data_IF_759867215768
#
_entry.id   IF_759867215768
#
_cell.length_a   1.000
_cell.length_b   1.000
_cell.length_c   1.000
_cell.angle_alpha   90.00
_cell.angle_beta   90.00
_cell.angle_gamma   90.00
#
_symmetry.space_group_name_H-M   'P 1'
#
loop_
_entity.id
_entity.type
_entity.pdbx_description
1 polymer ?
#
# COMPACT_ATOMS: atom_id res chain seq x y z
N UNK A 1 28.14 11.63 33.12
CA UNK A 1 26.75 11.95 32.43
C UNK A 1 27.40 11.04 31.04
N UNK A 2 26.33 9.55 30.62
CA UNK A 2 26.49 8.91 29.90
C UNK A 2 25.54 9.31 28.60
N UNK A 3 24.26 9.84 28.80
CA UNK A 3 23.48 10.87 27.21
C UNK A 3 23.71 12.39 27.56
N UNK A 4 24.66 12.77 28.18
CA UNK A 4 24.55 14.42 27.68
C UNK A 4 22.75 15.31 28.60
N UNK A 5 22.77 14.43 29.50
CA UNK A 5 21.27 14.99 29.90
C UNK A 5 21.93 15.06 31.90
N UNK A 6 20.97 16.20 32.63
CA UNK A 6 21.73 16.17 33.84
C UNK A 6 20.99 15.49 34.63
N UNK A 7 21.38 14.79 35.76
CA UNK A 7 20.29 13.62 36.60
C UNK A 7 19.17 14.06 37.03
N UNK A 8 18.48 15.17 37.37
CA UNK A 8 17.29 15.92 37.58
C UNK A 8 16.13 15.70 36.67
N UNK A 9 16.87 16.18 35.28
CA UNK A 9 16.20 15.77 33.86
C UNK A 9 15.84 14.15 33.88
N UNK A 10 16.46 13.85 33.61
CA UNK A 10 16.28 11.88 33.94
C UNK A 10 15.19 11.62 34.74
N UNK A 11 15.92 12.00 35.95
CA UNK A 11 14.59 11.54 37.11
C UNK A 11 13.34 12.14 36.59
N UNK A 12 13.15 13.16 36.11
CA UNK A 12 11.46 13.88 35.90
C UNK A 12 11.22 13.06 34.74
N UNK A 13 11.69 12.11 33.53
CA UNK A 13 11.69 11.30 32.33
C UNK A 13 11.22 10.28 33.29
N UNK A 14 11.99 9.80 33.99
CA UNK A 14 11.37 8.30 34.64
C UNK A 14 10.59 8.07 35.60
N UNK A 15 9.78 9.44 35.58
CA UNK A 15 8.82 10.14 37.12
C UNK A 15 7.44 10.01 36.25
N UNK A 16 7.64 10.67 34.61
CA UNK A 16 6.23 10.55 33.89
C UNK A 16 5.98 11.85 33.78
N UNK A 17 6.80 12.59 34.20
CA UNK A 17 6.67 14.34 34.00
C UNK A 17 6.65 14.66 32.39
N UNK A 18 5.24 15.85 32.55
CA UNK A 18 5.56 16.37 30.55
C UNK A 18 6.45 16.97 30.64
N UNK A 19 7.40 16.60 30.20
CA UNK A 19 8.87 16.92 29.40
C UNK A 19 8.83 16.84 28.19
N UNK A 20 8.84 17.75 27.17
CA UNK A 20 9.57 17.73 25.74
C UNK A 20 10.98 16.91 25.64
N UNK A 21 10.83 15.79 25.21
CA UNK A 21 12.26 15.14 24.54
C UNK A 21 12.35 15.40 23.35
N UNK A 22 13.83 16.25 22.87
CA UNK A 22 14.19 16.06 21.60
C UNK A 22 14.82 14.69 21.13
N UNK A 23 14.65 14.06 19.86
CA UNK A 23 14.79 13.17 19.26
C UNK A 23 16.51 12.99 19.40
N UNK A 24 17.45 13.82 19.54
CA UNK A 24 18.87 13.63 19.84
C UNK A 24 19.15 12.97 21.05
N UNK A 25 18.06 13.55 22.58
CA UNK A 25 18.42 13.38 23.34
C UNK A 25 17.58 11.94 24.06
N UNK A 26 16.38 11.49 22.85
CA UNK A 26 16.17 10.05 23.06
C UNK A 26 17.00 9.16 22.41
N UNK A 27 18.15 9.63 21.68
CA UNK A 27 18.97 8.84 20.71
C UNK A 27 20.00 8.36 21.55
N UNK A 28 20.69 9.60 22.49
CA UNK A 28 21.56 9.16 23.22
C UNK A 28 20.93 8.59 25.00
N UNK A 29 20.18 8.96 25.08
CA UNK A 29 19.96 7.75 26.16
C UNK A 29 19.37 6.61 25.84
N UNK A 30 18.90 6.12 24.34
CA UNK A 30 18.88 5.00 24.04
C UNK A 30 20.27 4.46 23.75
N UNK A 31 21.03 4.67 23.26
CA UNK A 31 22.34 4.37 23.04
C UNK A 31 23.34 3.93 24.18
N UNK A 32 23.00 4.99 25.36
CA UNK A 32 23.52 4.87 26.87
C UNK A 32 22.75 3.73 27.89
N UNK A 33 22.10 3.65 27.24
CA UNK A 33 20.89 2.71 27.77
C UNK A 33 21.28 1.14 27.01
N UNK A 34 21.84 1.07 26.26
CA UNK A 34 21.90 -0.16 25.32
C UNK A 34 20.52 -0.40 24.39
N UNK A 35 19.56 0.26 24.25
CA UNK A 35 18.48 -0.72 24.31
C UNK A 35 18.72 -1.65 23.06
N UNK A 36 18.06 -2.59 22.68
CA UNK A 36 17.86 -3.29 21.46
C UNK A 36 17.05 -2.89 20.24
N UNK A 37 16.56 -2.93 19.50
CA UNK A 37 15.58 -2.60 18.37
C UNK A 37 14.40 -2.54 18.60
N UNK A 38 13.94 -3.19 19.53
CA UNK A 38 12.80 -3.55 19.90
C UNK A 38 12.21 -2.48 20.66
N UNK A 39 13.37 -2.78 21.93
CA UNK A 39 13.01 -1.60 23.06
C UNK A 39 13.46 0.03 22.89
N UNK A 40 14.33 0.26 21.77
CA UNK A 40 13.75 1.21 21.32
C UNK A 40 13.27 2.12 20.25
N UNK A 41 12.47 1.01 19.26
CA UNK A 41 10.79 1.29 18.92
C UNK A 41 9.87 1.68 20.27
N UNK A 42 9.81 0.55 20.96
CA UNK A 42 8.93 1.04 22.89
C UNK A 42 9.04 2.09 23.27
N UNK A 43 10.69 2.66 23.60
CA UNK A 43 10.73 3.96 23.88
C UNK A 43 10.45 4.90 23.39
N UNK A 44 10.64 4.94 21.95
CA UNK A 44 10.44 6.46 21.28
C UNK A 44 8.93 6.22 21.38
N UNK A 45 8.13 5.23 20.97
CA UNK A 45 6.50 5.25 21.04
C UNK A 45 6.44 6.19 22.96
N UNK A 46 6.90 5.81 23.70
CA UNK A 46 6.57 6.23 24.95
C UNK A 46 6.45 7.61 24.98
N UNK A 47 7.66 8.00 24.03
CA UNK A 47 7.98 9.67 24.60
C UNK A 47 7.27 10.52 23.11
N UNK A 48 6.16 9.85 22.16
CA UNK A 48 5.75 10.32 21.36
C UNK A 48 6.26 10.49 20.00
N UNK A 49 7.65 10.37 19.87
CA UNK A 49 8.51 10.79 19.51
C UNK A 49 8.50 9.88 17.86
N UNK A 50 8.02 10.36 16.70
CA UNK A 50 7.94 9.86 15.76
C UNK A 50 9.08 8.76 15.44
N UNK A 51 8.93 7.53 15.13
CA UNK A 51 10.16 6.77 14.89
C UNK A 51 10.45 6.90 13.45
N UNK A 52 11.75 7.41 13.19
CA UNK A 52 11.89 6.92 12.07
C UNK A 52 12.65 5.61 11.72
N UNK A 53 11.61 4.79 11.56
CA UNK A 53 12.20 3.40 11.98
C UNK A 53 13.72 2.99 11.07
N UNK A 54 14.55 2.79 11.92
CA UNK A 54 16.22 2.13 11.23
C UNK A 54 15.88 1.55 10.22
N UNK A 55 15.79 1.36 9.22
CA UNK A 55 16.01 0.42 8.10
C UNK A 55 16.73 -0.66 7.89
N UNK A 56 17.58 -0.32 9.16
CA UNK A 56 18.71 -1.09 9.01
C UNK A 56 18.23 -2.87 9.31
N UNK A 57 17.34 -3.04 10.12
CA UNK A 57 17.39 -4.35 11.28
C UNK A 57 16.24 -4.97 10.30
N UNK A 58 15.25 -4.84 10.04
CA UNK A 58 13.92 -5.82 9.07
C UNK A 58 14.86 -6.01 7.52
N UNK A 59 14.72 -7.22 6.95
CA UNK A 59 15.37 -7.25 5.82
C UNK A 59 14.43 -6.09 5.20
N UNK A 60 15.37 -5.07 4.39
CA UNK A 60 14.94 -4.21 3.45
C UNK A 60 13.84 -4.80 2.53
N UNK A 61 12.77 -5.18 2.39
CA UNK A 61 11.77 -4.73 1.59
C UNK A 61 12.20 -3.76 0.44
N UNK A 62 13.11 -3.10 0.19
CA UNK A 62 13.21 -1.68 0.06
C UNK A 62 13.92 -1.77 -1.44
N UNK A 63 14.08 -2.89 -2.06
CA UNK A 63 14.25 -2.72 -3.60
C UNK A 63 13.37 -3.05 -4.69
N UNK A 64 12.87 -3.36 -5.52
CA UNK A 64 12.03 -3.17 -6.85
C UNK A 64 12.07 -4.80 -6.68
N UNK A 65 13.23 -5.45 -6.65
CA UNK A 65 13.33 -6.98 -6.64
C UNK A 65 12.57 -7.33 -5.48
N UNK A 66 13.48 -7.26 -4.61
CA UNK A 66 12.38 -7.54 -3.12
C UNK A 66 10.77 -7.81 -3.44
N UNK A 67 10.23 -6.62 -3.72
CA UNK A 67 8.75 -6.60 -3.81
C UNK A 67 8.31 -6.97 -5.08
N UNK A 68 8.80 -7.45 -6.18
CA UNK A 68 8.51 -8.50 -6.95
C UNK A 68 8.64 -9.79 -6.39
N UNK A 69 9.53 -10.29 -5.57
CA UNK A 69 10.12 -11.35 -5.25
C UNK A 69 8.84 -12.02 -3.84
N UNK A 70 8.19 -11.41 -3.47
CA UNK A 70 7.28 -10.94 -2.18
C UNK A 70 5.97 -11.39 -3.27
N UNK A 71 5.78 -10.61 -4.33
CA UNK A 71 4.36 -11.13 -5.12
C UNK A 71 4.24 -12.23 -6.24
N UNK A 72 5.17 -12.52 -6.00
CA UNK A 72 5.77 -13.78 -7.31
C UNK A 72 5.39 -14.73 -6.16
N UNK A 73 6.36 -14.83 -5.07
CA UNK A 73 5.79 -15.85 -4.17
C UNK A 73 4.05 -16.16 -3.76
N UNK A 74 3.30 -15.68 -3.79
CA UNK A 74 1.81 -16.11 -4.10
C UNK A 74 1.08 -16.71 -5.39
N UNK A 75 2.08 -17.41 -6.55
CA UNK A 75 1.40 -18.05 -7.67
C UNK A 75 1.07 -18.52 -7.17
N UNK A 76 -0.30 -19.34 -7.56
CA UNK A 76 -0.98 -18.46 -8.55
C UNK A 76 -2.34 -17.96 -8.29
N UNK A 77 -2.25 -17.22 -7.09
CA UNK A 77 -2.71 -16.15 -6.06
C UNK A 77 -2.23 -14.82 -6.98
N UNK A 78 -3.25 -14.09 -7.05
CA UNK A 78 -2.94 -12.44 -7.86
C UNK A 78 -2.69 -11.81 -6.72
N UNK A 79 -1.43 -10.82 -6.39
CA UNK A 79 -1.05 -10.38 -5.53
C UNK A 79 -0.18 -8.94 -5.72
N UNK A 80 -0.50 -7.90 -5.30
CA UNK A 80 -0.04 -6.57 -5.17
C UNK A 80 0.44 -5.59 -3.90
N UNK A 81 1.54 -5.69 -4.49
CA UNK A 81 1.74 -4.54 -3.19
C UNK A 81 1.63 -2.58 -3.80
N UNK A 82 0.93 -2.57 -2.68
CA UNK A 82 0.40 -0.89 -3.09
C UNK A 82 0.78 0.25 -2.04
N UNK A 83 1.09 1.32 -2.39
CA UNK A 83 1.24 2.65 -1.54
C UNK A 83 0.09 3.09 -1.03
N UNK A 84 -0.36 4.30 -0.01
CA UNK A 84 -1.03 5.18 0.35
C UNK A 84 -1.90 5.27 -0.96
N UNK A 85 -1.01 6.11 -2.09
CA UNK A 85 -2.03 6.81 -3.12
C UNK A 85 -2.90 5.84 -4.20
N UNK A 86 -2.42 4.26 -3.84
CA UNK A 86 -2.66 3.41 -4.86
C UNK A 86 -1.56 3.31 -5.83
N UNK A 87 -0.55 3.47 -6.11
CA UNK A 87 0.55 3.34 -6.57
C UNK A 87 0.78 1.93 -6.74
N UNK A 88 1.03 1.21 -7.70
CA UNK A 88 1.19 -0.23 -8.11
C UNK A 88 3.24 -0.08 -7.73
N UNK A 89 3.14 -0.95 -6.70
CA UNK A 89 4.96 -0.90 -6.39
C UNK A 89 5.66 -1.79 -6.74
N UNK A 90 4.33 -2.97 -6.71
CA UNK A 90 4.49 -4.40 -7.58
C UNK A 90 3.47 -5.24 -7.87
N UNK A 91 3.33 -6.04 -8.51
CA UNK A 91 2.12 -6.75 -9.20
C UNK A 91 2.94 -8.26 -9.87
N UNK A 92 2.39 -9.18 -9.26
CA UNK A 92 2.60 -10.49 -9.93
C UNK A 92 1.74 -10.77 -11.44
N UNK A 93 2.32 -11.44 -12.15
CA UNK A 93 1.73 -11.55 -13.69
C UNK A 93 0.17 -11.85 -13.58
N UNK A 94 -0.08 -12.88 -12.86
CA UNK A 94 -1.58 -13.46 -12.59
C UNK A 94 -2.53 -11.95 -12.30
N UNK A 95 -2.31 -11.24 -11.35
CA UNK A 95 -2.70 -10.25 -10.82
C UNK A 95 -2.55 -8.77 -11.86
N UNK A 96 -2.27 -9.06 -13.24
CA UNK A 96 -1.95 -8.06 -14.40
C UNK A 96 -3.27 -8.36 -15.02
N UNK A 97 -3.30 -9.77 -15.42
CA UNK A 97 -3.99 -10.72 -16.49
C UNK A 97 -5.61 -10.37 -15.62
N UNK A 98 -5.75 -10.47 -14.49
CA UNK A 98 -7.25 -11.44 -13.18
C UNK A 98 -7.63 -9.58 -13.71
N UNK A 99 -6.82 -8.85 -13.32
CA UNK A 99 -7.66 -7.48 -13.34
C UNK A 99 -7.64 -6.37 -14.04
N UNK A 100 -6.88 -7.13 -15.49
CA UNK A 100 -6.95 -6.25 -16.64
C UNK A 100 -5.93 -4.83 -16.73
N UNK A 101 -5.30 -4.95 -16.10
CA UNK A 101 -4.23 -4.06 -15.67
C UNK A 101 -3.33 -4.48 -16.81
N UNK A 102 -2.82 -2.87 -17.66
CA UNK A 102 -2.13 -2.52 -18.76
C UNK A 102 -0.42 -2.62 -18.18
N UNK A 103 0.43 -2.68 -18.78
CA UNK A 103 1.87 -2.52 -18.02
C UNK A 103 2.23 -1.13 -17.13
N UNK A 104 1.39 -0.08 -18.56
CA UNK A 104 1.75 1.24 -17.99
C UNK A 104 0.73 1.84 -16.91
N UNK A 105 0.00 0.44 -16.57
CA UNK A 105 -1.01 0.84 -15.16
C UNK A 105 0.27 0.93 -13.76
N UNK A 106 0.36 2.27 -13.47
CA UNK A 106 1.44 2.70 -12.70
C UNK A 106 0.54 2.72 -10.71
N UNK A 107 -1.01 2.97 -11.61
CA UNK A 107 -1.51 3.32 -10.08
C UNK A 107 -3.59 2.93 -10.21
N UNK A 108 -3.41 2.14 -9.21
CA UNK A 108 -4.35 1.17 -9.18
C UNK A 108 -6.20 1.44 -9.41
N UNK A 109 -6.02 2.99 -8.39
CA UNK A 109 -6.76 3.96 -8.54
C UNK A 109 -7.22 4.52 -9.70
N UNK A 110 -6.15 4.69 -10.86
CA UNK A 110 -6.33 5.37 -12.06
C UNK A 110 -6.86 4.23 -12.82
N UNK A 111 -6.14 3.32 -12.81
CA UNK A 111 -6.37 2.43 -13.69
C UNK A 111 -7.85 1.89 -13.60
N UNK A 112 -8.50 2.23 -12.46
CA UNK A 112 -9.97 1.45 -11.91
C UNK A 112 -11.00 2.14 -12.64
N UNK A 113 -10.32 3.77 -12.86
CA UNK A 113 -11.35 4.85 -13.32
C UNK A 113 -11.23 5.19 -14.62
N UNK A 114 -10.05 4.83 -15.39
CA UNK A 114 -9.40 5.02 -16.95
C UNK A 114 -9.24 4.59 -17.51
N UNK A 115 -9.08 2.68 -17.04
CA UNK A 115 -9.32 1.79 -17.82
C UNK A 115 -10.04 0.89 -17.95
N UNK A 116 -10.94 0.77 -19.27
CA UNK A 116 -11.95 0.04 -19.45
C UNK A 116 -11.57 -1.52 -19.34
N UNK A 117 -10.66 -1.85 -19.61
CA UNK A 117 -10.38 -3.26 -19.65
C UNK A 117 -10.04 -3.84 -17.99
N UNK A 118 -9.72 -2.87 -17.21
CA UNK A 118 -9.44 -3.11 -15.47
C UNK A 118 -11.20 -2.78 -15.50
N UNK A 119 -11.77 -1.67 -15.51
CA UNK A 119 -12.92 -1.72 -15.16
C UNK A 119 -13.89 -2.64 -15.42
N UNK A 120 -13.56 -3.25 -16.38
CA UNK A 120 -14.97 -4.24 -16.77
C UNK A 120 -14.35 -5.98 -16.27
N UNK A 121 -13.45 -5.73 -15.78
CA UNK A 121 -13.05 -7.23 -14.83
C UNK A 121 -13.99 -7.71 -13.72
N UNK A 122 -14.30 -6.01 -12.68
CA UNK A 122 -15.10 -6.59 -11.55
C UNK A 122 -16.47 -6.49 -12.09
N UNK A 123 -17.63 -7.58 -11.25
CA UNK A 123 -18.54 -7.98 -11.67
C UNK A 123 -19.54 -7.10 -10.44
N UNK A 124 -19.39 -6.24 -9.36
CA UNK A 124 -19.78 -5.63 -8.96
C UNK A 124 -18.88 -4.26 -9.30
N UNK A 125 -18.53 -3.79 -10.12
CA UNK A 125 -17.71 -2.32 -10.38
C UNK A 125 -18.03 -1.19 -9.59
N UNK A 126 -19.37 -0.70 -9.60
CA UNK A 126 -19.96 0.30 -8.99
C UNK A 126 -19.83 0.42 -7.44
N UNK A 127 -20.17 -0.65 -6.71
CA UNK A 127 -20.06 -1.07 -5.43
C UNK A 127 -18.18 -0.77 -4.86
N UNK A 128 -17.84 -1.26 -5.93
CA UNK A 128 -16.25 -0.92 -5.99
C UNK A 128 -15.58 0.22 -5.84
N UNK A 129 -16.14 0.98 -6.86
CA UNK A 129 -15.90 2.33 -7.26
C UNK A 129 -16.01 3.29 -6.00
N UNK A 130 -17.23 3.02 -5.26
CA UNK A 130 -17.44 3.66 -4.02
C UNK A 130 -16.79 3.36 -2.94
N UNK A 131 -16.01 2.04 -2.64
CA UNK A 131 -15.09 1.88 -1.12
C UNK A 131 -14.07 1.90 -2.13
N UNK A 132 -13.41 2.07 -2.89
CA UNK A 132 -12.18 2.77 -3.65
C UNK A 132 -11.72 4.71 -3.00
N UNK A 133 -13.02 5.02 -3.65
CA UNK A 133 -13.03 6.29 -3.30
C UNK A 133 -13.35 6.87 -1.48
N UNK A 134 -14.04 5.86 -1.17
CA UNK A 134 -13.92 6.09 1.02
C UNK A 134 -13.14 5.74 1.24
N UNK A 135 -12.40 4.52 0.46
CA UNK A 135 -10.95 4.62 1.37
C UNK A 135 -9.52 5.39 1.25
N UNK A 136 -9.58 6.19 -0.47
CA UNK A 136 -8.99 6.88 -0.71
C UNK A 136 -9.01 8.14 0.11
N UNK A 137 -10.32 8.59 0.26
CA UNK A 137 -10.76 9.93 1.19
C UNK A 137 -10.33 9.69 2.62
N UNK A 138 -10.92 8.64 3.13
CA UNK A 138 -10.10 8.26 4.63
C UNK A 138 -8.42 8.07 4.53
N UNK A 139 -7.88 7.89 3.97
CA UNK A 139 -6.13 7.90 4.03
C UNK A 139 -5.54 9.23 3.88
N UNK A 140 -6.56 9.93 2.89
CA UNK A 140 -6.21 11.67 3.15
C UNK A 140 -6.37 12.36 3.77
N UNK A 141 -7.92 12.27 5.08
CA UNK A 141 -7.74 13.13 6.11
C UNK A 141 -6.81 12.55 6.89
N UNK A 142 -6.66 11.29 6.62
CA UNK A 142 -4.85 11.45 7.60
C UNK A 142 -3.49 11.57 7.67
N UNK A 143 -3.64 11.94 6.01
CA UNK A 143 -2.51 12.94 5.56
C UNK A 143 -3.23 14.10 4.83
N UNK A 144 -3.43 15.01 5.49
CA UNK A 144 -3.99 16.74 5.12
C UNK A 144 -2.82 17.31 4.67
N UNK A 145 -1.48 17.05 4.84
CA UNK A 145 -0.19 17.94 4.65
C UNK A 145 0.66 16.92 3.44
N UNK A 146 -0.29 16.49 2.99
CA UNK A 146 0.23 15.77 1.75
C UNK A 146 -0.16 16.17 0.28
N UNK A 147 0.41 17.16 -0.84
CA UNK A 147 -0.81 17.60 -1.69
C UNK A 147 -1.18 16.42 -2.23
N UNK A 148 0.14 15.53 -3.07
CA UNK A 148 -0.77 14.53 -3.62
C UNK A 148 -1.74 13.83 -3.73
N UNK A 149 -2.52 13.74 -2.57
CA UNK A 149 -4.02 13.17 -2.60
C UNK A 149 -5.10 14.04 -3.08
N UNK A 150 -4.75 14.91 -3.26
CA UNK A 150 -5.60 16.53 -3.74
C UNK A 150 -5.26 16.56 -5.08
N UNK A 151 -3.95 16.17 -5.70
CA UNK A 151 -3.68 16.15 -7.22
C UNK A 151 -4.31 15.02 -7.96
N UNK A 152 -3.85 13.81 -7.10
CA UNK A 152 -4.78 12.60 -7.63
C UNK A 152 -6.14 12.96 -7.65
N UNK A 153 -6.98 13.30 -6.32
CA UNK A 153 -8.15 13.64 -6.62
C UNK A 153 -8.78 14.71 -7.88
N UNK A 154 -8.17 15.60 -8.16
CA UNK A 154 -8.53 16.99 -9.22
C UNK A 154 -7.64 15.60 -10.59
N UNK A 155 -6.89 15.44 -10.54
CA UNK A 155 -6.35 13.96 -12.00
C UNK A 155 -7.67 13.24 -12.30
N UNK A 156 -8.23 12.74 -11.18
CA UNK A 156 -9.43 11.59 -11.60
C UNK A 156 -10.70 12.41 -11.52
N UNK A 157 -10.70 13.70 -11.28
CA UNK A 157 -12.18 13.72 -11.10
C UNK A 157 -12.29 14.92 -12.64
N UNK A 158 -11.44 14.96 -13.25
CA UNK A 158 -11.20 15.53 -14.23
C UNK A 158 -11.21 14.83 -15.87
N UNK A 159 -10.82 13.40 -15.58
CA UNK A 159 -10.93 12.43 -16.46
C UNK A 159 -12.30 10.95 -15.90
N UNK A 160 -12.83 11.40 -15.00
CA UNK A 160 -13.95 10.43 -14.51
C UNK A 160 -15.11 11.01 -13.59
N UNK A 161 -16.29 11.12 -14.49
CA UNK A 161 -17.62 11.86 -13.88
C UNK A 161 -17.65 11.30 -12.97
N UNK A 162 -17.94 9.71 -12.73
CA UNK A 162 -18.07 8.70 -11.68
C UNK A 162 -17.37 9.30 -10.20
N UNK A 163 -15.83 9.04 -10.87
CA UNK A 163 -14.96 9.40 -10.00
C UNK A 163 -15.37 11.04 -9.15
N UNK A 164 -15.89 11.81 -9.76
CA UNK A 164 -15.92 13.30 -9.47
C UNK A 164 -17.18 13.03 -9.09
N UNK A 165 -18.65 12.46 -9.35
CA UNK A 165 -19.49 12.65 -8.37
C UNK A 165 -19.28 11.82 -7.33
N UNK A 166 -18.71 10.43 -7.38
CA UNK A 166 -18.74 9.70 -5.99
C UNK A 166 -17.71 10.79 -4.80
N UNK A 167 -16.90 11.23 -5.32
CA UNK A 167 -15.74 11.85 -4.57
C UNK A 167 -16.81 13.45 -3.47
N UNK A 168 -17.45 13.88 -4.48
CA UNK A 168 -18.17 15.14 -3.97
C UNK A 168 -19.60 14.63 -3.40
N UNK A 169 -19.79 13.49 -3.05
CA UNK A 169 -20.92 12.69 -2.41
C UNK A 169 -20.89 12.95 -0.80
N UNK A 170 -19.31 12.68 -0.60
CA UNK A 170 -18.99 12.89 0.92
C UNK A 170 -19.63 11.19 1.80
N UNK A 171 -19.90 10.03 1.20
CA UNK A 171 -20.59 9.12 1.70
C UNK A 171 -19.75 7.96 2.59
N UNK A 172 -19.85 7.91 3.52
CA UNK A 172 -18.99 7.15 4.63
C UNK A 172 -19.99 5.49 3.93
N UNK A 173 -18.77 4.70 3.49
CA UNK A 173 -19.63 3.22 3.44
C UNK A 173 -18.47 2.69 4.81
N UNK A 174 -19.56 1.85 5.79
CA UNK A 174 -18.71 0.66 6.10
C UNK A 174 -17.94 -0.64 4.85
N UNK A 175 -16.80 -0.60 5.31
CA UNK A 175 -15.77 -1.37 4.67
C UNK A 175 -15.99 -3.30 4.61
N UNK A 176 -17.47 -3.20 3.93
CA UNK A 176 -18.05 -4.84 4.55
C UNK A 176 -18.02 -5.56 3.29
N UNK A 177 -17.00 -6.50 3.01
CA UNK A 177 -16.77 -7.98 2.17
C UNK A 177 -14.82 -7.92 1.50
N UNK A 178 -15.00 -8.60 2.08
CA UNK A 178 -13.50 -9.32 1.62
C UNK A 178 -13.46 -9.98 0.26
N UNK A 179 -14.66 -10.28 -0.13
CA UNK A 179 -15.04 -11.01 -1.56
C UNK A 179 -15.27 -10.00 -2.66
N UNK A 180 -14.29 -10.37 -3.44
CA UNK A 180 -14.66 -9.78 -5.05
C UNK A 180 -14.70 -10.65 -5.78
N UNK A 181 -15.32 -10.31 -6.85
CA UNK A 181 -16.03 -11.54 -7.76
C UNK A 181 -15.01 -10.37 -9.43
N UNK A 182 -14.51 -11.13 -10.21
CA UNK A 182 -13.77 -10.84 -11.05
C UNK A 182 -14.68 -11.95 -12.54
N UNK A 183 -14.51 -11.11 -13.38
CA UNK A 183 -15.03 -11.50 -15.32
C UNK A 183 -14.51 -11.53 -15.70
N UNK A 184 -13.16 -12.81 -15.95
CA UNK A 184 -12.15 -12.62 -17.00
C UNK A 184 -12.50 -13.29 -18.73
N UNK A 185 -12.19 -12.39 -19.56
CA UNK A 185 -12.45 -13.31 -20.90
C UNK A 185 -12.77 -14.56 -21.47
N UNK A 186 -11.22 -15.01 -21.05
CA UNK A 186 -11.23 -16.44 -21.07
C UNK A 186 -11.37 -17.49 -20.22
N UNK A 187 -11.26 -17.07 -19.09
CA UNK A 187 -11.99 -18.20 -18.28
C UNK A 187 -12.72 -18.48 -17.28
N UNK A 188 -13.30 -16.93 -17.26
CA UNK A 188 -14.87 -16.35 -16.86
C UNK A 188 -14.48 -16.48 -15.77
N UNK A 189 -15.83 -16.15 -14.78
CA UNK A 189 -16.11 -15.83 -13.32
C UNK A 189 -14.90 -16.47 -12.13
N UNK A 190 -14.82 -15.92 -11.72
CA UNK A 190 -13.59 -16.18 -10.48
C UNK A 190 -14.36 -15.81 -9.24
N UNK A 191 -14.01 -15.74 -8.00
CA UNK A 191 -14.22 -15.70 -6.90
C UNK A 191 -13.25 -15.32 -5.69
N UNK A 192 -12.90 -14.46 -5.32
CA UNK A 192 -11.27 -13.67 -4.42
C UNK A 192 -12.24 -13.82 -3.26
N UNK A 193 -11.35 -14.04 -2.16
CA UNK A 193 -11.01 -13.92 -0.67
C UNK A 193 -10.18 -12.77 -0.69
N UNK A 194 -10.01 -11.45 -0.61
CA UNK A 194 -9.39 -10.32 -0.47
C UNK A 194 -8.45 -10.28 1.44
N UNK A 195 -7.47 -10.28 1.18
CA UNK A 195 -6.22 -9.86 2.30
C UNK A 195 -5.36 -9.04 2.34
N UNK A 196 -5.38 -7.50 3.23
CA UNK A 196 -4.86 -6.29 2.94
C UNK A 196 -3.73 -7.04 4.27
N UNK A 197 -2.43 -6.77 3.85
CA UNK A 197 -1.25 -6.77 5.13
C UNK A 197 -0.51 -5.19 4.88
N UNK A 198 -0.49 -4.55 6.29
CA UNK A 198 0.53 -3.66 6.20
C UNK A 198 1.64 -4.09 6.68
N UNK A 199 3.22 -3.76 5.60
CA UNK A 199 4.26 -4.08 5.85
C UNK A 199 4.84 -3.54 7.31
N UNK A 200 5.56 -4.27 8.06
CA UNK A 200 5.97 -4.30 9.39
C UNK A 200 6.91 -2.82 9.43
N UNK A 201 6.67 -1.96 10.06
CA UNK A 201 7.66 -0.66 9.50
C UNK A 201 7.64 -0.19 8.54
N UNK A 202 6.46 -0.05 7.50
CA UNK A 202 6.19 0.58 6.42
C UNK A 202 4.49 0.45 6.42
N UNK A 203 4.14 1.49 7.08
CA UNK A 203 2.53 1.23 7.18
C UNK A 203 1.78 1.99 6.60
N UNK A 204 3.08 2.72 5.22
CA UNK A 204 2.24 3.64 4.18
C UNK A 204 2.20 2.27 2.66
N UNK A 205 2.78 1.05 3.07
CA UNK A 205 2.67 0.43 2.08
C UNK A 205 2.02 -1.21 2.78
N UNK A 206 0.97 -1.65 1.49
CA UNK A 206 0.27 -2.74 1.63
C UNK A 206 0.14 -3.70 0.79
N UNK A 207 0.43 -5.09 1.05
CA UNK A 207 0.00 -6.28 -0.28
C UNK A 207 -1.06 -6.53 -0.04
N UNK A 208 -1.80 -6.88 -0.91
CA UNK A 208 -2.89 -6.96 -1.64
C UNK A 208 -3.33 -8.46 -1.91
N UNK A 209 -3.59 -9.35 -1.42
CA UNK A 209 -3.69 -11.09 -1.62
C UNK A 209 -5.05 -11.36 -2.03
N UNK A 210 -5.00 -12.37 -3.01
CA UNK A 210 -6.65 -12.10 -3.43
C UNK A 210 -6.23 -13.41 -3.72
N UNK A 211 -6.88 -14.29 -2.18
CA UNK A 211 -7.16 -16.21 -2.72
C UNK A 211 -8.39 -16.32 -3.08
N UNK A 212 -8.69 -17.30 -4.31
CA UNK A 212 -9.69 -17.86 -4.80
C UNK A 212 -10.39 -18.77 -3.70
N UNK A 213 -11.44 -18.74 -3.87
CA UNK A 213 -12.63 -19.31 -2.87
C UNK A 213 -12.40 -20.89 -3.07
N UNK A 214 -12.97 -21.28 -4.99
CA UNK A 214 -12.81 -22.39 -4.89
C UNK A 214 -11.67 -23.22 -5.86
N UNK A 215 -12.01 -24.25 -5.37
CA UNK A 215 -10.85 -25.28 -6.29
C UNK A 215 -11.04 -25.47 -8.23
N UNK A 216 -11.88 -24.93 -8.20
CA UNK A 216 -11.95 -24.26 -9.86
C UNK A 216 -11.30 -23.38 -9.92
N UNK A 217 -11.42 -22.30 -9.29
CA UNK A 217 -10.91 -21.01 -9.68
C UNK A 217 -9.37 -21.03 -9.78
N UNK A 218 -8.47 -21.93 -9.00
CA UNK A 218 -7.39 -22.17 -8.80
C UNK A 218 -6.70 -22.63 -10.52
N UNK A 219 -7.26 -23.84 -10.69
CA UNK A 219 -7.19 -24.33 -11.88
C UNK A 219 -7.22 -23.14 -13.04
N UNK A 220 -8.42 -22.18 -12.67
CA UNK A 220 -8.59 -21.05 -13.98
C UNK A 220 -7.32 -20.01 -13.56
N UNK A 221 -7.04 -19.68 -12.81
CA UNK A 221 -5.82 -19.29 -12.70
C UNK A 221 -4.34 -19.47 -12.89
N UNK A 222 -4.66 -21.31 -12.48
CA UNK A 222 -3.09 -22.05 -13.70
C UNK A 222 -2.97 -22.09 -15.22
N UNK A 223 -4.04 -21.80 -15.81
CA UNK A 223 -4.17 -21.62 -17.17
C UNK A 223 -4.20 -20.38 -17.35
N UNK A 224 -4.15 -19.25 -16.55
CA UNK A 224 -3.61 -18.06 -16.95
C UNK A 224 -2.46 -17.92 -17.28
N UNK A 225 -1.58 -18.50 -16.12
CA UNK A 225 -0.49 -18.45 -16.18
C UNK A 225 0.45 -19.56 -17.56
N UNK A 226 -0.17 -20.32 -17.71
CA UNK A 226 0.08 -20.91 -18.92
C UNK A 226 -0.28 -20.35 -20.72
N UNK A 227 -1.02 -19.85 -20.42
CA UNK A 227 -0.98 -18.67 -21.62
C UNK A 227 0.20 -17.71 -22.09
N UNK A 228 0.41 -17.14 -23.07
CA UNK A 228 1.11 -16.47 -23.56
C UNK A 228 0.96 -15.18 -23.29
N UNK A 229 1.87 -14.00 -22.63
CA UNK A 229 1.80 -12.92 -21.90
C UNK A 229 1.74 -12.36 -23.57
N UNK A 230 0.35 -11.77 -23.03
CA UNK A 230 -0.16 -10.93 -23.68
C UNK A 230 1.52 -9.98 -25.05
N UNK A 231 0.89 -8.84 -25.74
CA UNK A 231 2.10 -8.31 -26.53
C UNK A 231 2.53 -7.20 -25.52
N UNK A 232 3.62 -7.33 -24.85
CA UNK A 232 4.90 -6.69 -23.94
C UNK A 232 4.65 -5.52 -24.70
N UNK A 233 3.80 -4.16 -24.39
CA UNK A 233 3.88 -2.92 -24.60
C UNK A 233 5.73 -2.40 -23.97
N UNK A 234 6.46 -2.31 -24.91
CA UNK A 234 7.49 -2.11 -24.98
C UNK A 234 8.08 -1.01 -23.40
N UNK A 235 8.68 -1.91 -22.65
CA UNK A 235 9.38 -0.81 -21.13
C UNK A 235 9.78 -0.17 -21.78
N UNK A 236 9.33 1.34 -21.40
CA UNK A 236 10.12 2.55 -21.38
C UNK A 236 11.16 2.34 -20.16
N UNK A 237 12.50 2.56 -20.85
CA UNK A 237 13.61 2.79 -20.22
C UNK A 237 13.60 4.06 -18.83
N UNK A 238 13.44 4.02 -17.70
CA UNK A 238 13.15 4.56 -16.55
C UNK A 238 14.24 6.19 -17.03
N UNK A 239 13.18 7.41 -16.69
CA UNK A 239 13.88 8.30 -16.89
C UNK A 239 14.37 8.78 -15.26
N UNK A 240 15.60 8.73 -15.83
CA UNK A 240 16.64 9.91 -15.04
C UNK A 240 16.03 10.94 -14.92
N UNK A 241 15.69 10.74 -13.54
CA UNK A 241 14.90 12.40 -13.34
C UNK A 241 16.71 13.19 -12.28
N UNK A 242 17.26 13.60 -13.16
CA UNK A 242 18.48 14.46 -12.45
C UNK A 242 18.07 15.45 -12.03
N UNK A 243 17.95 15.80 -10.75
CA UNK A 243 17.97 17.01 -10.31
C UNK A 243 19.28 17.82 -11.02
N UNK A 244 18.50 19.39 -10.62
CA UNK A 244 19.81 20.10 -10.40
C UNK A 244 19.68 20.34 -9.07
#
# INVERSE_FOLDING_TARGET
MLAGVGTSWYTWLEQGRDIKVSESVARAISRALRLSASEHVYFYRLLKIATISDPTQLGKLDTESDLRDLVDGWLPSPALVLNEFWDILSCNRVAREVFGLDVSDDNLLVAFFTNENCRSRYVQSEMIAKLMVAQSRATMVRNLDNPRFTELAAFLSGRSEEFSRLWNSHEVLEMRGRRKEVQHPCVGRMTFQTHVWQLSGREDISLLLYLPEATADIDKLRRLMQMPEGPAATRRPAQDNGRP
#
